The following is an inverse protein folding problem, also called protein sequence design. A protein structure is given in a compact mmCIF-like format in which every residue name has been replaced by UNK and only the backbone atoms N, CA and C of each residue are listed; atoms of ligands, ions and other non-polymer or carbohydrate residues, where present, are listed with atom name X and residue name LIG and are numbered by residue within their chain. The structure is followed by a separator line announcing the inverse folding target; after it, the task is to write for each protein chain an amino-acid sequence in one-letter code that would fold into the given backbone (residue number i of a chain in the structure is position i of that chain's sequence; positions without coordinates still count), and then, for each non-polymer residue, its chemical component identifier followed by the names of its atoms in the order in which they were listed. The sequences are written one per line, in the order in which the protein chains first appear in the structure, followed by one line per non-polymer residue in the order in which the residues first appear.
data_IF_154875983920
#
_entry.id   IF_154875983920
#
_cell.length_a   1.000
_cell.length_b   1.000
_cell.length_c   1.000
_cell.angle_alpha   90.00
_cell.angle_beta   90.00
_cell.angle_gamma   90.00
#
_symmetry.space_group_name_H-M   'P 1'
#
loop_
_entity.id
_entity.type
_entity.pdbx_description
1 polymer ?
#
# COMPACT_ATOMS: atom_id res chain seq x y z
N UNK A 1 -19.32 -15.86 -11.55
CA UNK A 1 -19.26 -14.17 -12.12
C UNK A 1 -17.92 -14.41 -11.78
N UNK A 2 -17.67 -13.70 -12.70
CA UNK A 2 -15.67 -13.81 -13.18
C UNK A 2 -15.30 -12.37 -12.12
N UNK A 3 -14.65 -12.12 -10.54
CA UNK A 3 -13.99 -11.45 -9.76
C UNK A 3 -12.87 -10.65 -11.16
N UNK A 4 -13.43 -9.86 -11.37
CA UNK A 4 -12.30 -8.78 -12.11
C UNK A 4 -11.36 -7.75 -11.05
N UNK A 5 -10.06 -8.21 -11.64
CA UNK A 5 -9.33 -8.19 -10.84
C UNK A 5 -8.71 -6.46 -11.14
N UNK A 6 -9.64 -5.36 -10.88
CA UNK A 6 -9.01 -3.95 -10.22
C UNK A 6 -7.98 -3.84 -8.79
N UNK A 7 -6.74 -3.58 -9.11
CA UNK A 7 -6.25 -3.34 -8.42
C UNK A 7 -6.37 -1.87 -7.48
N UNK A 8 -6.82 -1.88 -6.41
CA UNK A 8 -7.33 -1.64 -5.71
C UNK A 8 -6.64 -0.83 -4.60
N UNK A 9 -5.54 0.77 -4.98
CA UNK A 9 -4.36 0.80 -4.22
C UNK A 9 -5.00 1.47 -3.29
N UNK A 10 -5.89 2.08 -2.74
CA UNK A 10 -6.57 2.05 -1.46
C UNK A 10 -6.57 0.94 -0.45
N UNK A 11 -6.68 -0.09 -0.90
CA UNK A 11 -7.49 -1.82 -0.45
C UNK A 11 -5.90 -1.83 -0.04
N UNK A 12 -4.88 -2.11 -0.51
CA UNK A 12 -3.57 -1.99 -0.78
C UNK A 12 -2.81 -1.54 0.45
N UNK A 13 -2.92 -0.21 0.65
CA UNK A 13 -2.07 0.98 1.53
C UNK A 13 -3.06 0.37 2.67
N UNK A 14 -4.49 0.45 2.83
CA UNK A 14 -4.99 0.33 4.27
C UNK A 14 -4.61 -1.30 4.81
N UNK A 15 -4.52 -2.25 4.15
CA UNK A 15 -4.20 -3.42 4.20
C UNK A 15 -2.92 -3.65 4.76
N UNK A 16 -2.07 -3.35 4.22
CA UNK A 16 -0.77 -3.14 4.48
C UNK A 16 -0.26 -2.34 6.09
N UNK A 17 -0.79 -0.95 6.00
CA UNK A 17 -0.44 -0.49 7.61
C UNK A 17 -1.48 -1.46 8.52
N UNK A 18 -2.53 -2.14 8.63
CA UNK A 18 -2.81 -2.96 9.21
C UNK A 18 -2.50 -4.28 9.58
N UNK A 19 -1.67 -4.69 8.86
CA UNK A 19 -0.24 -5.95 9.09
C UNK A 19 0.39 -5.20 9.48
N UNK A 20 1.08 -4.42 10.08
CA UNK A 20 1.88 -3.51 10.87
C UNK A 20 1.41 -2.71 11.69
N UNK A 21 0.46 -2.89 12.02
CA UNK A 21 -0.43 -2.71 13.56
C UNK A 21 -0.21 -1.02 13.43
N UNK A 22 -0.55 -0.08 12.59
CA UNK A 22 0.01 1.21 12.56
C UNK A 22 -1.58 1.43 12.16
N UNK A 23 -1.28 3.31 12.73
CA UNK A 23 -2.19 4.29 12.85
C UNK A 23 -1.57 4.89 11.59
N UNK A 24 -2.98 5.42 10.71
CA UNK A 24 -2.66 6.25 9.47
C UNK A 24 -1.38 7.32 9.66
N UNK A 25 -1.04 7.90 11.17
CA UNK A 25 -0.14 9.35 11.37
C UNK A 25 1.26 8.16 11.36
N UNK A 26 1.30 7.39 11.95
CA UNK A 26 2.71 6.30 11.87
C UNK A 26 3.12 5.82 10.51
N UNK A 27 2.23 5.15 10.42
CA UNK A 27 2.32 4.83 8.62
C UNK A 27 2.92 6.09 7.80
N UNK A 28 2.23 7.18 7.34
CA UNK A 28 2.26 8.65 7.17
C UNK A 28 3.88 8.81 7.66
N UNK A 29 4.32 9.13 8.63
CA UNK A 29 5.89 9.05 8.83
C UNK A 29 7.25 8.01 8.64
N UNK A 30 6.30 6.55 8.45
CA UNK A 30 7.18 5.66 7.74
C UNK A 30 7.64 5.77 6.53
N UNK A 31 6.49 6.60 5.66
CA UNK A 31 6.64 6.77 4.18
C UNK A 31 7.10 7.79 3.95
N UNK A 32 7.49 8.71 4.51
CA UNK A 32 7.56 10.60 4.63
C UNK A 32 6.20 11.39 4.11
N UNK A 33 5.37 11.15 4.47
CA UNK A 33 4.14 11.57 3.98
C UNK A 33 3.06 12.05 5.48
N UNK A 34 2.66 13.03 5.15
CA UNK A 34 1.47 13.63 6.50
C UNK A 34 0.15 12.77 6.49
N UNK A 35 -0.47 12.67 7.58
CA UNK A 35 -1.58 11.70 7.91
C UNK A 35 -2.60 12.24 6.70
N UNK A 36 -2.77 13.14 6.26
CA UNK A 36 -3.81 13.53 5.39
C UNK A 36 -3.81 12.76 3.97
N UNK A 37 -2.23 12.53 3.88
CA UNK A 37 -1.79 11.90 2.22
C UNK A 37 -2.26 10.63 2.44
N UNK A 38 -2.06 9.65 3.46
CA UNK A 38 -2.28 8.62 3.67
C UNK A 38 -4.16 8.29 4.00
N UNK A 39 -4.50 8.87 4.28
CA UNK A 39 -6.13 9.36 4.61
C UNK A 39 -6.71 9.37 3.36
N UNK A 40 -6.33 10.46 1.99
CA UNK A 40 -6.70 10.25 0.94
C UNK A 40 -6.10 9.22 0.12
N UNK A 41 -5.69 8.45 0.36
CA UNK A 41 -4.72 7.20 -0.40
C UNK A 41 -6.05 6.21 0.11
N UNK A 42 -6.30 5.89 0.92
CA UNK A 42 -7.19 5.03 1.55
C UNK A 42 -8.58 5.02 1.46
N UNK A 43 -8.83 6.58 1.07
CA UNK A 43 -10.29 6.75 0.81
C UNK A 43 -10.31 6.99 -1.12
N UNK A 44 -9.40 6.87 -1.78
CA UNK A 44 -9.40 6.86 -3.64
C UNK A 44 -9.22 8.19 -3.90
N UNK A 45 -9.08 9.10 -2.61
CA UNK A 45 -8.87 10.48 -3.46
C UNK A 45 -7.91 11.04 -4.15
N UNK A 46 -6.77 10.70 -4.00
CA UNK A 46 -5.59 10.93 -4.81
C UNK A 46 -4.68 9.23 -4.56
N UNK A 47 -3.93 9.28 -5.36
CA UNK A 47 -3.12 7.78 -5.78
C UNK A 47 -1.42 8.11 -4.77
N UNK A 48 -0.99 7.53 -5.08
CA UNK A 48 0.59 7.09 -4.11
C UNK A 48 1.62 7.59 -5.36
N UNK A 49 2.55 8.58 -5.23
CA UNK A 49 3.87 9.13 -6.45
C UNK A 49 4.20 7.26 -6.39
N UNK A 50 5.16 7.44 -7.60
CA UNK A 50 5.80 6.05 -7.90
C UNK A 50 7.04 6.02 -7.13
N UNK A 51 7.23 6.78 -6.37
CA UNK A 51 8.65 6.91 -5.37
C UNK A 51 7.93 6.22 -3.53
N UNK A 52 6.93 6.60 -3.59
CA UNK A 52 5.93 6.03 -2.36
C UNK A 52 5.39 4.79 -2.51
N UNK A 53 5.20 4.12 -3.69
CA UNK A 53 4.48 2.67 -4.34
C UNK A 53 6.39 2.02 -4.00
N UNK A 54 7.24 2.85 -4.44
CA UNK A 54 8.68 1.74 -4.32
C UNK A 54 9.00 1.59 -2.74
N UNK A 55 8.61 2.84 -2.21
CA UNK A 55 8.72 2.15 -0.79
C UNK A 55 7.83 1.84 -0.12
N UNK A 56 6.50 1.35 -0.53
CA UNK A 56 5.89 0.39 -0.21
C UNK A 56 6.40 -0.77 -0.10
N UNK A 57 6.38 -1.15 -1.95
CA UNK A 57 7.06 -2.47 -2.62
C UNK A 57 8.07 -3.02 -1.36
N UNK A 58 9.51 -1.99 -1.01
CA UNK A 58 10.63 -2.54 -0.61
C UNK A 58 9.42 -2.79 0.96
N UNK A 59 8.74 -1.94 1.64
CA UNK A 59 8.58 -2.37 2.57
C UNK A 59 7.65 -3.95 3.04
N UNK A 60 6.83 -4.11 1.72
CA UNK A 60 6.62 -5.84 1.84
C UNK A 60 7.54 -6.31 1.59
N UNK A 61 8.84 -6.11 0.77
CA UNK A 61 9.78 -7.42 0.65
C UNK A 61 10.28 -7.68 1.96
N UNK A 62 10.65 -6.49 2.59
CA UNK A 62 11.39 -6.66 4.18
C UNK A 62 9.80 -7.37 5.67
N UNK A 63 8.87 -7.56 5.19
CA UNK A 63 7.93 -8.56 5.59
C UNK A 63 8.05 -9.81 5.68
N UNK A 64 8.64 -10.60 4.25
CA UNK A 64 9.08 -11.99 3.89
C UNK A 64 7.71 -12.29 3.67
N UNK A 65 7.25 -13.25 3.79
CA UNK A 65 5.84 -14.46 4.06
C UNK A 65 4.84 -13.87 3.86
N UNK A 66 4.85 -12.57 5.04
CA UNK A 66 3.67 -11.46 5.38
C UNK A 66 3.60 -10.66 4.37
N UNK A 67 4.47 -10.56 3.23
CA UNK A 67 4.14 -9.02 2.62
C UNK A 67 3.94 -9.73 0.82
N UNK A 68 4.31 -10.95 0.93
CA UNK A 68 4.10 -11.84 -0.83
C UNK A 68 2.83 -11.96 -1.54
N UNK A 69 1.80 -12.10 -0.69
CA UNK A 69 0.61 -11.83 -1.73
C UNK A 69 0.48 -10.65 -2.22
N UNK A 70 0.35 -9.50 -1.12
CA UNK A 70 0.26 -8.15 -2.03
C UNK A 70 1.39 -7.91 -2.80
N UNK A 71 2.60 -8.47 -2.90
CA UNK A 71 3.43 -8.12 -3.91
C UNK A 71 2.78 -8.50 -5.02
N UNK A 72 2.61 -10.17 -4.62
CA UNK A 72 2.06 -11.00 -5.87
C UNK A 72 0.68 -10.23 -6.38
N UNK A 73 -0.29 -9.95 -5.64
CA UNK A 73 -1.49 -9.52 -6.41
C UNK A 73 -1.23 -7.68 -6.56
N UNK A 74 -0.41 -7.00 -6.61
CA UNK A 74 -0.39 -5.39 -6.56
C UNK A 74 1.12 -5.11 -7.64
N UNK A 75 1.96 -6.14 -7.47
CA UNK A 75 3.20 -5.82 -8.68
C UNK A 75 3.94 -6.75 -8.94
N UNK A 76 2.78 -7.43 -9.41
CA UNK A 76 3.52 -9.17 -10.59
C UNK A 76 3.54 -8.40 -11.83
N UNK A 77 2.92 -7.55 -12.19
CA UNK A 77 2.53 -6.72 -13.49
C UNK A 77 3.64 -5.69 -13.18
N UNK A 78 4.86 -5.40 -13.91
CA UNK A 78 5.64 -4.80 -13.69
C UNK A 78 4.85 -3.24 -14.48
N UNK A 79 5.49 -2.00 -13.90
CA UNK A 79 4.78 -0.80 -14.67
C UNK A 79 5.38 -0.29 -15.81
#
# INVERSE_FOLDING_TARGET
MPVATTIEIPTLIRTLRLRLGLSQRKFGEQLGVVFQTVNNWENGRTHPTRMALMVIRRQLEEMGEEGTDLLEQYFDSEF
#
